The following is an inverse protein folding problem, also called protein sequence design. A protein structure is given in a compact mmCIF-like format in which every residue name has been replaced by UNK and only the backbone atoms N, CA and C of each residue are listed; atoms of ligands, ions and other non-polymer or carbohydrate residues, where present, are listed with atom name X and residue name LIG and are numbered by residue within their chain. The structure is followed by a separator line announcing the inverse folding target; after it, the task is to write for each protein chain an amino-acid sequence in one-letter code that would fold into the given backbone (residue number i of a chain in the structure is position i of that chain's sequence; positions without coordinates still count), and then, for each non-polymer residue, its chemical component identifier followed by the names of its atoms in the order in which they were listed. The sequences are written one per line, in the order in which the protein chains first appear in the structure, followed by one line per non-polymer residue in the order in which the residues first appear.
data_IF_174974037655
#
_entry.id   IF_174974037655
#
_cell.length_a   1.000
_cell.length_b   1.000
_cell.length_c   1.000
_cell.angle_alpha   90.00
_cell.angle_beta   90.00
_cell.angle_gamma   90.00
#
_symmetry.space_group_name_H-M   'P 1'
#
loop_
_entity.id
_entity.type
_entity.pdbx_description
1 polymer ?
#
# COMPACT_ATOMS: atom_id res chain seq x y z
N UNK A 1 -11.93 -36.08 -24.84
CA UNK A 1 -12.03 -34.71 -24.55
C UNK A 1 -11.24 -34.10 -23.28
N UNK A 2 -9.97 -33.82 -23.33
CA UNK A 2 -9.68 -32.92 -21.81
C UNK A 2 -10.43 -31.70 -21.72
N UNK A 3 -11.21 -31.04 -21.25
CA UNK A 3 -11.14 -29.52 -20.98
C UNK A 3 -9.99 -28.85 -20.07
N UNK A 4 -9.70 -28.45 -20.99
CA UNK A 4 -8.19 -27.31 -20.58
C UNK A 4 -8.77 -25.80 -19.59
N UNK A 5 -9.39 -25.95 -18.21
CA UNK A 5 -10.00 -24.63 -17.56
C UNK A 5 -9.06 -23.91 -17.84
N UNK A 6 -9.51 -22.62 -18.20
CA UNK A 6 -8.55 -21.58 -18.77
C UNK A 6 -8.83 -20.91 -17.18
N UNK A 7 -7.06 -20.44 -16.78
CA UNK A 7 -7.26 -19.48 -15.41
C UNK A 7 -7.00 -17.91 -15.62
N UNK A 8 -7.95 -18.03 -16.72
CA UNK A 8 -8.08 -16.40 -16.74
C UNK A 8 -8.67 -15.07 -15.94
N UNK A 9 -8.88 -15.63 -14.89
CA UNK A 9 -9.29 -14.38 -14.24
C UNK A 9 -8.25 -13.62 -13.19
N UNK A 10 -7.01 -14.22 -12.97
CA UNK A 10 -6.08 -12.79 -12.59
C UNK A 10 -5.31 -12.02 -13.43
N UNK A 11 -5.18 -12.12 -14.24
CA UNK A 11 -4.67 -11.02 -15.66
C UNK A 11 -5.66 -10.24 -15.79
N UNK A 12 -6.68 -10.00 -15.63
CA UNK A 12 -7.76 -9.17 -16.38
C UNK A 12 -8.00 -8.53 -15.14
N UNK A 13 -8.37 -8.81 -13.79
CA UNK A 13 -7.83 -8.08 -12.60
C UNK A 13 -6.85 -7.16 -12.91
N UNK A 14 -5.63 -7.73 -12.93
CA UNK A 14 -4.51 -7.02 -13.06
C UNK A 14 -4.45 -6.15 -13.71
N UNK A 15 -5.41 -5.92 -15.29
CA UNK A 15 -5.33 -5.31 -16.11
C UNK A 15 -5.93 -3.98 -16.05
N UNK A 16 -7.37 -4.35 -15.29
CA UNK A 16 -8.50 -2.98 -14.76
C UNK A 16 -7.59 -2.36 -13.71
N UNK A 17 -6.95 -2.96 -12.57
CA UNK A 17 -6.28 -2.40 -11.85
C UNK A 17 -5.32 -1.40 -12.51
N UNK A 18 -4.22 -1.71 -13.28
CA UNK A 18 -3.37 -0.68 -14.05
C UNK A 18 -4.51 0.75 -14.60
N UNK A 19 -5.74 -0.31 -15.60
CA UNK A 19 -6.40 1.36 -16.31
C UNK A 19 -6.72 2.45 -15.32
N UNK A 20 -7.25 1.55 -14.21
CA UNK A 20 -7.65 2.83 -13.52
C UNK A 20 -6.37 3.51 -12.78
N UNK A 21 -5.45 3.10 -12.25
CA UNK A 21 -4.11 4.04 -12.13
C UNK A 21 -3.82 5.10 -12.82
N UNK A 22 -3.90 5.02 -14.31
CA UNK A 22 -3.89 5.18 -15.46
C UNK A 22 -4.33 6.34 -15.68
N UNK A 23 -5.83 6.24 -14.83
CA UNK A 23 -6.66 7.25 -15.20
C UNK A 23 -7.21 8.41 -13.96
N UNK A 24 -6.83 7.39 -12.84
CA UNK A 24 -6.44 8.78 -12.17
C UNK A 24 -5.20 9.91 -11.91
N UNK A 25 -3.56 8.99 -12.65
CA UNK A 25 -2.90 9.80 -12.81
C UNK A 25 -3.37 11.41 -13.86
N UNK A 26 -4.35 10.32 -15.17
CA UNK A 26 -5.05 11.11 -16.23
C UNK A 26 -5.82 12.07 -15.26
N UNK A 27 -6.37 12.03 -14.55
CA UNK A 27 -7.04 13.22 -13.66
C UNK A 27 -6.50 14.16 -12.69
N UNK A 28 -5.45 13.92 -12.03
CA UNK A 28 -4.81 14.54 -11.37
C UNK A 28 -3.68 15.52 -12.07
N UNK A 29 -3.05 14.93 -13.48
CA UNK A 29 -2.26 15.46 -13.48
C UNK A 29 -2.46 16.57 -15.36
N UNK A 30 -3.80 15.84 -15.92
CA UNK A 30 -4.34 16.31 -16.90
C UNK A 30 -3.46 16.17 -17.93
N UNK A 31 -3.14 17.27 -18.72
CA UNK A 31 -2.38 16.75 -20.41
C UNK A 31 -0.92 16.08 -20.09
N UNK A 32 -0.66 16.55 -18.87
CA UNK A 32 1.29 16.23 -18.16
C UNK A 32 1.58 14.86 -18.49
N UNK A 33 0.46 14.04 -18.20
CA UNK A 33 0.17 12.55 -18.09
C UNK A 33 -0.32 12.52 -19.48
N UNK A 34 -1.29 12.69 -19.85
CA UNK A 34 -1.91 12.07 -21.43
C UNK A 34 -1.00 12.31 -23.06
N UNK A 35 -0.21 13.78 -22.74
CA UNK A 35 0.82 13.60 -23.60
C UNK A 35 2.42 12.89 -23.49
N UNK A 36 2.32 11.83 -22.68
CA UNK A 36 3.60 11.33 -22.63
C UNK A 36 2.99 9.63 -23.35
N UNK A 37 2.25 10.02 -23.59
CA UNK A 37 1.59 8.44 -24.58
C UNK A 37 1.22 8.97 -25.57
N UNK A 38 2.15 9.18 -26.83
CA UNK A 38 1.43 9.69 -27.91
C UNK A 38 0.68 8.51 -29.07
N UNK A 39 1.68 7.29 -28.93
CA UNK A 39 0.76 5.75 -29.70
C UNK A 39 -0.09 4.97 -28.41
N UNK A 40 -1.14 4.45 -29.04
CA UNK A 40 -2.02 3.51 -28.34
C UNK A 40 -1.21 2.22 -28.34
N UNK A 41 -0.20 2.10 -29.33
CA UNK A 41 0.53 0.50 -28.86
C UNK A 41 1.64 0.92 -27.87
N UNK A 42 2.45 2.01 -27.69
CA UNK A 42 3.30 2.43 -26.78
C UNK A 42 2.54 2.41 -25.56
N UNK A 43 1.14 2.89 -25.04
CA UNK A 43 0.49 3.05 -24.50
C UNK A 43 -0.06 1.61 -23.43
N UNK A 44 0.01 0.71 -24.75
CA UNK A 44 -0.42 -1.16 -24.18
C UNK A 44 0.78 -1.10 -23.66
N UNK A 45 1.92 -0.93 -24.15
CA UNK A 45 3.16 -1.87 -23.77
C UNK A 45 3.35 -1.29 -22.55
N UNK A 46 3.63 0.25 -21.82
CA UNK A 46 3.78 0.76 -20.70
C UNK A 46 2.94 0.39 -19.70
N UNK A 47 1.23 0.65 -20.31
CA UNK A 47 0.40 -0.63 -19.11
C UNK A 47 1.02 -2.01 -18.56
N UNK A 48 1.55 -3.12 -19.36
CA UNK A 48 1.97 -3.89 -19.47
C UNK A 48 3.04 -4.42 -18.22
N UNK A 49 4.28 -3.22 -18.77
CA UNK A 49 5.39 -2.39 -17.86
C UNK A 49 5.04 -2.55 -16.16
N UNK A 50 4.05 -1.06 -16.31
CA UNK A 50 3.36 -0.94 -15.17
C UNK A 50 3.04 -2.16 -14.39
N UNK A 51 1.94 -2.67 -14.65
CA UNK A 51 0.92 -4.02 -14.39
C UNK A 51 2.99 -5.11 -13.76
N UNK A 52 3.76 -5.23 -14.54
CA UNK A 52 5.17 -6.19 -13.77
C UNK A 52 5.45 -6.02 -12.92
N UNK A 53 5.56 -4.44 -13.24
CA UNK A 53 6.84 -3.79 -12.07
C UNK A 53 5.77 -3.53 -10.73
N UNK A 54 4.38 -3.57 -10.88
CA UNK A 54 3.46 -3.27 -9.95
C UNK A 54 2.96 -5.00 -9.13
N UNK A 55 2.98 -6.06 -9.83
CA UNK A 55 2.61 -7.37 -9.52
C UNK A 55 2.53 -7.80 -8.00
N UNK A 56 3.80 -7.24 -7.11
CA UNK A 56 3.90 -7.69 -6.15
C UNK A 56 3.49 -6.94 -5.00
N UNK A 57 2.68 -6.02 -5.40
CA UNK A 57 2.21 -4.77 -4.23
C UNK A 57 0.80 -5.08 -3.95
N UNK A 58 -0.09 -5.06 -2.77
CA UNK A 58 -1.14 -4.86 -2.68
C UNK A 58 -2.11 -3.53 -3.20
N UNK A 59 -3.34 -3.95 -3.31
CA UNK A 59 -3.81 -2.62 -3.65
C UNK A 59 -4.36 -1.71 -2.75
N UNK A 60 -4.22 -1.96 -1.55
CA UNK A 60 -3.72 -0.72 -0.19
C UNK A 60 -3.04 0.12 -0.76
N UNK A 61 -1.89 -0.59 -1.18
CA UNK A 61 -0.60 0.19 -0.80
C UNK A 61 -0.40 0.98 -2.31
N UNK A 62 -0.94 0.31 -3.15
CA UNK A 62 -1.02 1.48 -4.67
C UNK A 62 -1.82 2.71 -4.18
N UNK A 63 -3.14 2.36 -3.59
CA UNK A 63 -3.91 3.58 -3.19
C UNK A 63 -3.12 4.71 -2.05
N UNK A 64 -2.74 4.16 -1.48
CA UNK A 64 -1.96 5.39 -0.36
C UNK A 64 -0.64 5.74 -1.32
N UNK A 65 0.10 4.65 -2.18
CA UNK A 65 1.09 5.33 -3.18
C UNK A 65 0.52 6.97 -3.99
N UNK A 66 -0.37 6.22 -4.62
CA UNK A 66 -1.46 7.52 -5.19
C UNK A 66 -1.42 8.73 -4.40
N UNK A 67 -2.14 8.62 -3.36
CA UNK A 67 -2.30 9.43 -2.15
C UNK A 67 -1.00 10.44 -2.26
N UNK A 68 -0.16 9.08 -1.49
CA UNK A 68 1.67 10.19 -1.39
C UNK A 68 2.04 11.16 -3.25
N UNK A 69 1.67 10.64 -3.85
CA UNK A 69 2.31 11.37 -5.35
C UNK A 69 1.12 12.51 -5.31
N UNK A 70 -0.15 12.39 -4.75
CA UNK A 70 -0.94 13.54 -5.19
C UNK A 70 -0.43 14.61 -4.23
N UNK A 71 -0.37 14.33 -3.04
CA UNK A 71 0.49 15.12 -2.12
C UNK A 71 1.67 15.82 -2.35
N UNK A 72 3.01 15.34 -2.72
CA UNK A 72 4.29 15.55 -3.05
C UNK A 72 4.81 15.19 -4.35
N UNK A 73 4.01 15.30 -5.19
CA UNK A 73 5.05 15.83 -6.62
C UNK A 73 3.54 16.90 -7.67
N UNK A 74 4.45 17.59 -7.58
CA UNK A 74 3.51 18.82 -9.09
C UNK A 74 3.49 18.06 -10.37
N UNK A 75 4.08 17.37 -10.86
CA UNK A 75 4.72 16.48 -12.07
C UNK A 75 4.03 14.73 -11.54
N UNK A 76 3.89 13.78 -12.63
CA UNK A 76 3.64 12.48 -12.60
C UNK A 76 4.87 11.49 -12.36
N UNK A 77 4.78 11.20 -11.62
CA UNK A 77 5.68 10.02 -11.28
C UNK A 77 6.05 9.08 -12.83
N UNK A 78 7.49 8.63 -12.71
CA UNK A 78 7.90 7.77 -13.92
C UNK A 78 7.63 6.37 -12.77
N UNK A 79 7.38 4.86 -13.49
CA UNK A 79 7.17 3.73 -12.76
C UNK A 79 8.23 3.51 -11.95
N UNK A 80 9.45 3.92 -12.37
CA UNK A 80 10.72 3.72 -11.20
C UNK A 80 10.63 4.37 -9.74
N UNK A 81 9.85 5.77 -10.33
CA UNK A 81 9.44 6.31 -8.87
C UNK A 81 8.29 6.12 -8.09
N UNK A 82 7.34 5.19 -9.07
CA UNK A 82 6.31 5.10 -8.34
C UNK A 82 6.38 3.80 -7.70
N UNK A 83 7.64 2.74 -8.21
CA UNK A 83 7.77 1.44 -7.44
C UNK A 83 8.32 2.20 -5.88
N UNK A 84 8.99 2.80 -5.98
CA UNK A 84 9.94 3.60 -4.75
C UNK A 84 8.92 4.04 -4.04
N UNK A 85 7.86 4.55 -4.25
CA UNK A 85 6.16 5.32 -3.24
C UNK A 85 5.82 3.97 -2.86
N UNK A 86 5.61 2.85 -3.26
CA UNK A 86 5.22 1.19 -3.11
C UNK A 86 6.06 1.14 -1.88
N UNK A 87 7.26 0.81 -2.23
CA UNK A 87 8.20 0.49 -1.40
C UNK A 87 8.56 0.94 -0.14
N UNK A 88 8.10 2.53 -0.09
CA UNK A 88 8.18 3.22 1.38
C UNK A 88 7.08 3.02 1.81
N UNK A 89 5.60 2.90 1.19
CA UNK A 89 4.43 2.79 1.39
C UNK A 89 4.33 1.16 2.31
N UNK A 90 4.92 0.31 1.91
CA UNK A 90 4.76 -1.25 2.70
C UNK A 90 5.89 -1.33 3.28
N UNK A 91 6.96 -0.60 3.47
CA UNK A 91 7.95 -0.49 4.67
C UNK A 91 7.03 -0.03 5.89
N UNK A 92 6.09 1.02 5.67
CA UNK A 92 5.69 1.96 6.71
C UNK A 92 4.70 1.07 7.09
N UNK A 93 4.05 0.52 6.46
CA UNK A 93 2.73 -0.43 7.03
C UNK A 93 3.41 -1.78 7.77
N UNK A 94 4.75 -2.40 7.11
CA UNK A 94 5.05 -3.69 7.87
C UNK A 94 5.71 -2.42 9.52
N UNK A 95 6.11 -1.77 9.68
CA UNK A 95 6.61 -1.25 11.23
C UNK A 95 5.16 -0.98 12.16
N UNK A 96 3.92 -0.96 11.59
CA UNK A 96 2.89 -0.89 11.76
C UNK A 96 2.00 -2.04 11.92
N UNK A 97 2.34 -3.57 12.57
CA UNK A 97 1.34 -4.87 13.16
C UNK A 97 1.03 -4.08 13.97
N UNK A 98 -0.26 -4.00 14.40
CA UNK A 98 -1.06 -3.97 15.52
C UNK A 98 -0.48 -5.79 16.22
N UNK A 99 -0.17 -5.77 17.71
CA UNK A 99 -0.16 -7.12 18.49
C UNK A 99 -2.06 -7.48 18.26
N UNK A 100 -2.60 -7.57 17.84
CA UNK A 100 -4.00 -7.77 17.45
C UNK A 100 -4.38 -9.57 18.51
N UNK A 101 -2.88 -9.85 19.18
CA UNK A 101 -3.17 -11.01 20.21
C UNK A 101 -3.90 -10.29 21.74
N UNK A 102 -5.50 -10.71 21.54
CA UNK A 102 -5.38 -10.07 22.80
C UNK A 102 -4.55 -10.84 24.18
N UNK A 103 -3.41 -10.23 24.24
CA UNK A 103 -2.90 -10.90 25.40
C UNK A 103 -3.61 -11.11 26.63
N UNK A 104 -4.01 -12.39 26.79
CA UNK A 104 -4.87 -12.97 27.92
C UNK A 104 -3.99 -12.31 29.20
N UNK A 105 -4.58 -10.85 29.70
CA UNK A 105 -4.20 -10.37 30.58
C UNK A 105 -4.14 -10.78 31.85
N UNK A 106 -3.74 -11.73 32.75
CA UNK A 106 -4.04 -12.40 33.70
C UNK A 106 -4.51 -11.13 35.19
N UNK A 107 -5.89 -10.83 35.28
CA UNK A 107 -5.95 -9.99 36.06
C UNK A 107 -5.36 -9.76 37.23
N UNK A 108 -5.10 -11.45 38.06
CA UNK A 108 -4.00 -11.22 38.97
C UNK A 108 -2.90 -10.29 39.05
N UNK A 109 -1.99 -10.60 37.80
CA UNK A 109 -0.78 -10.33 37.46
C UNK A 109 -0.81 -8.86 37.60
N UNK A 110 -2.17 -7.71 36.96
CA UNK A 110 -1.92 -6.30 37.01
C UNK A 110 -2.42 -5.67 38.05
N UNK A 111 -3.06 -6.85 38.91
CA UNK A 111 -2.77 -6.21 40.45
C UNK A 111 -1.51 -6.08 41.38
N UNK A 112 -1.35 -7.56 41.27
CA UNK A 112 0.19 -7.43 41.67
C UNK A 112 0.91 -6.13 41.19
N UNK A 113 1.05 -5.92 39.92
CA UNK A 113 1.98 -4.58 39.89
C UNK A 113 1.42 -3.24 39.93
N UNK A 114 0.01 -2.94 40.18
CA UNK A 114 -0.44 -2.36 40.40
C UNK A 114 -0.23 -1.71 42.40
N UNK A 115 -0.28 -3.17 43.10
CA UNK A 115 0.04 -2.55 44.45
C UNK A 115 1.43 -2.33 44.55
N UNK A 116 2.52 -3.09 43.63
CA UNK A 116 3.64 -2.58 43.93
C UNK A 116 4.40 -0.82 43.51
N UNK A 117 3.11 -0.51 42.09
CA UNK A 117 3.08 1.31 42.14
C UNK A 117 2.63 1.67 43.24
N UNK A 118 1.55 1.66 43.80
CA UNK A 118 1.08 2.07 45.16
C UNK A 118 2.13 1.83 46.07
N UNK A 119 3.14 0.54 46.46
CA UNK A 119 3.59 0.94 47.46
C UNK A 119 4.73 1.61 47.21
N UNK A 120 5.63 1.87 46.49
CA UNK A 120 6.36 2.55 45.59
C UNK A 120 5.67 4.04 45.79
N UNK A 121 5.18 4.63 45.47
CA UNK A 121 4.30 5.77 45.52
C UNK A 121 4.43 6.18 47.18
N UNK A 122 3.41 5.66 47.93
CA UNK A 122 3.32 5.53 49.05
C UNK A 122 4.48 5.73 49.67
N UNK A 123 5.74 4.73 49.56
CA UNK A 123 7.32 4.98 49.82
C UNK A 123 8.05 6.61 49.92
N UNK A 124 7.24 7.32 49.06
CA UNK A 124 7.96 8.71 48.76
C UNK A 124 7.01 9.87 49.56
N UNK A 125 6.84 9.95 50.38
CA UNK A 125 6.29 10.26 51.26
C UNK A 125 6.56 10.52 52.57
N UNK A 126 7.70 10.30 52.92
CA UNK A 126 8.35 11.45 54.49
C UNK A 126 9.27 11.71 54.30
#
# INVERSE_FOLDING_TARGET
MTATSSNSAPTEEHHKRIDRLFLRFAAMYGQVWRSQFKSDEFLVFVKSEWQQGLLGYADNILELAIELCRKNKELPPTLPQFIDFCKNCSKRSSFFIPDESPKNNNPEVAKTHLQKIKQILNMKVN
#
